data_IF_284108936682
#
_entry.id   IF_284108936682
#
_cell.length_a   1.000
_cell.length_b   1.000
_cell.length_c   1.000
_cell.angle_alpha   90.00
_cell.angle_beta   90.00
_cell.angle_gamma   90.00
#
_symmetry.space_group_name_H-M   'P 1'
#
loop_
_entity.id
_entity.type
_entity.pdbx_description
1 polymer ?
#
# COMPACT_ATOMS: atom_id res chain seq x y z
N UNK A 1 24.23 13.91 -17.60
CA UNK A 1 24.28 14.19 -16.76
C UNK A 1 23.13 14.36 -15.92
N UNK A 2 22.38 13.16 -15.58
CA UNK A 2 21.19 13.44 -15.64
C UNK A 2 20.98 13.69 -13.68
N UNK A 3 20.20 14.69 -13.14
CA UNK A 3 19.63 15.56 -11.87
C UNK A 3 19.24 14.77 -10.88
N UNK A 4 20.23 14.96 -9.66
CA UNK A 4 19.57 14.60 -8.47
C UNK A 4 17.77 14.66 -8.07
N UNK A 5 16.94 14.49 -8.70
CA UNK A 5 15.69 13.98 -8.61
C UNK A 5 14.88 12.85 -8.60
N UNK A 6 15.82 11.63 -8.77
CA UNK A 6 15.48 10.32 -8.85
C UNK A 6 15.54 9.50 -7.62
N UNK A 7 16.68 9.82 -6.37
CA UNK A 7 16.55 9.74 -5.34
C UNK A 7 15.27 9.74 -4.33
N UNK A 8 14.17 10.71 -4.53
CA UNK A 8 13.24 10.50 -3.95
C UNK A 8 12.05 9.82 -3.86
N UNK A 9 12.08 8.89 -5.32
CA UNK A 9 10.84 7.72 -5.44
C UNK A 9 11.33 6.29 -5.11
N UNK A 10 12.37 5.93 -4.70
CA UNK A 10 12.99 4.79 -4.46
C UNK A 10 12.78 4.37 -2.43
N UNK A 11 11.85 5.06 -2.20
CA UNK A 11 10.88 4.82 -0.57
C UNK A 11 9.57 5.29 -0.39
N UNK A 12 8.99 5.12 -1.68
CA UNK A 12 7.61 5.17 -1.03
C UNK A 12 7.58 4.11 0.22
N UNK A 13 7.33 4.91 1.45
CA UNK A 13 6.68 3.90 2.50
C UNK A 13 5.69 2.77 2.13
N UNK A 14 6.26 1.59 2.45
CA UNK A 14 5.72 -0.02 1.84
C UNK A 14 4.15 0.50 2.90
N UNK A 15 3.09 0.78 2.24
CA UNK A 15 1.74 1.26 3.14
C UNK A 15 1.09 0.07 2.76
N UNK A 16 -0.38 0.06 3.73
CA UNK A 16 -1.37 -0.88 3.76
C UNK A 16 -0.31 -2.32 3.89
N UNK A 17 0.49 -2.81 4.29
CA UNK A 17 0.99 -3.99 4.51
C UNK A 17 1.34 -4.12 6.08
N UNK A 18 0.61 -5.03 6.85
CA UNK A 18 1.31 -5.63 8.02
C UNK A 18 2.20 -6.21 7.91
N UNK A 19 3.58 -5.75 9.24
CA UNK A 19 4.57 -5.99 9.73
C UNK A 19 5.10 -7.12 9.31
N UNK A 20 4.28 -8.19 9.54
CA UNK A 20 4.56 -9.98 9.34
C UNK A 20 4.77 -10.16 8.01
N UNK A 21 4.08 -9.45 7.10
CA UNK A 21 4.19 -9.64 5.38
C UNK A 21 5.33 -8.65 4.84
N UNK A 22 6.01 -7.57 5.17
CA UNK A 22 7.15 -7.02 5.15
C UNK A 22 8.60 -7.75 4.04
N UNK A 23 8.84 -8.96 4.87
CA UNK A 23 9.70 -9.98 4.31
C UNK A 23 9.26 -10.26 2.73
N UNK A 24 8.04 -10.45 2.06
CA UNK A 24 7.62 -10.62 1.07
C UNK A 24 7.98 -9.26 -0.11
N UNK A 25 7.87 -8.23 0.65
CA UNK A 25 7.75 -6.78 -0.46
C UNK A 25 9.23 -6.45 -0.31
N UNK A 26 10.45 -7.04 -0.89
CA UNK A 26 11.59 -6.66 -1.21
C UNK A 26 11.84 -5.98 -2.13
N UNK A 27 12.20 -4.77 -2.31
CA UNK A 27 12.48 -3.77 -3.65
C UNK A 27 13.39 -4.39 -4.52
N UNK A 28 14.04 -4.90 -3.94
CA UNK A 28 15.35 -5.19 -4.94
C UNK A 28 15.57 -6.83 -5.35
N UNK A 29 14.12 -7.65 -5.74
CA UNK A 29 13.43 -8.37 -6.18
C UNK A 29 12.78 -8.34 -7.29
N UNK A 30 12.13 -9.42 -7.77
CA UNK A 30 10.96 -9.37 -8.19
C UNK A 30 9.74 -9.84 -6.57
N UNK A 31 8.35 -9.31 -7.47
CA UNK A 31 7.35 -9.50 -6.66
C UNK A 31 6.90 -10.97 -6.67
N UNK A 32 6.42 -11.71 -6.03
CA UNK A 32 5.33 -12.78 -6.45
C UNK A 32 4.30 -12.53 -5.11
N UNK A 33 3.32 -12.54 -6.34
CA UNK A 33 1.48 -12.14 -5.87
C UNK A 33 1.44 -13.50 -4.89
N UNK A 34 0.80 -13.06 -3.50
CA UNK A 34 0.85 -14.43 -2.00
C UNK A 34 0.26 -15.09 -2.38
N UNK A 35 -0.79 -15.68 -3.83
CA UNK A 35 -1.74 -16.40 -4.20
C UNK A 35 -0.51 -17.16 -5.03
N UNK A 36 0.51 -16.96 -5.48
CA UNK A 36 1.40 -17.10 -6.44
C UNK A 36 0.73 -17.06 -8.01
N UNK A 37 0.05 -16.80 -8.16
CA UNK A 37 -0.80 -16.57 -9.90
C UNK A 37 0.00 -16.39 -10.31
N UNK A 38 0.87 -15.17 -10.28
CA UNK A 38 2.29 -14.43 -10.63
C UNK A 38 3.28 -14.09 -10.23
N UNK A 39 4.42 -13.38 -11.20
CA UNK A 39 6.10 -12.72 -10.64
C UNK A 39 5.95 -11.41 -11.34
N UNK A 40 5.56 -10.74 -10.78
CA UNK A 40 6.18 -9.61 -11.90
C UNK A 40 7.38 -8.57 -10.93
N UNK A 41 7.52 -7.71 -11.46
CA UNK A 41 8.84 -6.56 -11.54
C UNK A 41 8.10 -5.90 -10.13
N UNK A 42 9.12 -5.14 -9.04
CA UNK A 42 8.67 -5.05 -7.85
C UNK A 42 7.99 -3.38 -7.94
N UNK A 43 8.32 -3.00 -9.38
CA UNK A 43 7.95 -1.06 -9.73
C UNK A 43 6.47 -1.46 -10.21
N UNK A 44 5.47 -2.70 -10.05
CA UNK A 44 4.26 -2.65 -9.89
C UNK A 44 3.54 -2.70 -8.68
N UNK A 45 4.48 -2.63 -7.41
CA UNK A 45 4.10 -2.59 -6.04
C UNK A 45 3.36 -1.74 -5.82
N UNK A 46 1.96 -1.40 -5.76
CA UNK A 46 1.24 0.03 -5.40
C UNK A 46 1.86 1.22 -6.51
N UNK A 47 1.73 0.72 -7.77
CA UNK A 47 1.62 1.12 -8.76
C UNK A 47 0.62 1.91 -9.62
N UNK A 48 -0.43 1.49 -8.85
CA UNK A 48 -2.07 2.43 -9.19
C UNK A 48 -2.60 1.49 -10.53
N UNK A 49 -2.27 0.12 -10.69
CA UNK A 49 -2.81 -0.69 -11.56
C UNK A 49 -2.95 -2.24 -11.01
N UNK A 50 -3.48 -3.31 -11.36
CA UNK A 50 -3.79 -4.54 -10.42
C UNK A 50 -3.46 -5.48 -11.64
N UNK A 51 -2.34 -5.59 -11.27
CA UNK A 51 -1.81 -7.21 -11.89
C UNK A 51 -1.71 -7.99 -11.06
N UNK A 52 -1.74 -8.61 -9.69
CA UNK A 52 -2.11 -9.44 -8.95
C UNK A 52 -3.84 -9.76 -8.70
N UNK A 53 -3.95 -11.44 -9.39
CA UNK A 53 -5.38 -11.89 -8.67
C UNK A 53 -5.74 -11.53 -7.51
N UNK A 54 -5.07 -11.86 -6.83
CA UNK A 54 -5.08 -11.67 -5.22
C UNK A 54 -4.84 -9.89 -4.73
N UNK A 55 -4.48 -9.32 -5.59
CA UNK A 55 -4.52 -7.76 -5.43
C UNK A 55 -3.23 -7.48 -4.22
N UNK A 56 -2.58 -8.48 -4.52
CA UNK A 56 -1.55 -8.22 -3.27
C UNK A 56 -0.21 -7.30 -3.79
N UNK A 57 0.00 -6.86 -5.00
CA UNK A 57 0.70 -6.25 -5.51
C UNK A 57 0.07 -4.73 -5.32
N UNK A 58 -1.22 -4.48 -4.78
CA UNK A 58 -1.55 -3.10 -4.01
C UNK A 58 -2.35 -3.20 -3.02
N UNK A 59 -1.02 -3.49 -2.21
CA UNK A 59 -1.52 -3.08 -0.68
C UNK A 59 -1.73 -1.48 -0.29
N UNK A 60 -1.45 -0.63 -0.69
CA UNK A 60 -1.28 1.03 -0.65
C UNK A 60 -2.40 1.71 -1.95
N UNK A 61 -2.86 1.22 -2.28
CA UNK A 61 -4.09 1.64 -3.61
C UNK A 61 -5.19 1.58 -3.69
N UNK A 62 -6.31 1.68 -4.63
CA UNK A 62 -7.33 1.50 -4.40
C UNK A 62 -7.30 0.45 -5.50
N UNK A 63 -6.77 0.11 -6.34
CA UNK A 63 -6.25 0.05 -7.57
C UNK A 63 -7.10 -1.88 -7.98
N UNK A 64 -6.86 -2.55 -6.90
CA UNK A 64 -7.40 -3.96 -6.84
C UNK A 64 -8.48 -3.91 -5.92
N UNK A 65 -9.64 -4.29 -7.00
CA UNK A 65 -11.64 -4.77 -6.43
C UNK A 65 -11.30 -5.85 -4.99
N UNK A 66 -10.34 -6.72 -4.87
CA UNK A 66 -10.17 -7.40 -3.78
C UNK A 66 -9.37 -7.14 -3.17
N UNK A 67 -8.61 -5.94 -3.27
CA UNK A 67 -7.61 -5.59 -2.19
C UNK A 67 -8.02 -5.25 -0.59
N UNK A 68 -7.01 -5.10 -0.03
CA UNK A 68 -6.67 -4.79 1.48
C UNK A 68 -5.94 -3.89 1.49
N UNK A 69 -6.48 -3.01 2.39
CA UNK A 69 -5.06 -1.63 3.42
C UNK A 69 -4.93 -1.90 4.80
N UNK A 70 -3.92 -2.30 5.27
CA UNK A 70 -3.70 -2.55 6.89
C UNK A 70 -3.10 -1.23 7.00
N UNK A 71 -4.44 -0.45 7.61
CA UNK A 71 -4.42 0.49 8.89
C UNK A 71 -3.26 -0.39 10.15
N UNK A 72 -1.95 0.44 10.14
CA UNK A 72 -1.32 0.26 11.33
C UNK A 72 -1.57 0.29 12.77
N UNK A 73 -2.72 1.23 12.96
CA UNK A 73 -3.35 1.84 14.51
C UNK A 73 -1.66 1.72 14.92
N UNK A 74 -0.52 2.57 15.25
CA UNK A 74 0.27 2.78 16.03
C UNK A 74 -0.14 2.44 17.35
N UNK A 75 0.15 1.66 18.18
CA UNK A 75 0.07 1.80 19.72
C UNK A 75 -1.27 1.35 20.23
N UNK A 76 -2.22 1.21 18.81
CA UNK A 76 -3.43 0.33 19.11
C UNK A 76 -3.85 -1.27 17.92
N UNK A 77 -5.21 -1.59 17.73
CA UNK A 77 -5.18 -2.48 17.23
C UNK A 77 -5.09 -2.17 15.36
N UNK A 78 -4.38 -2.70 14.90
CA UNK A 78 -4.41 -3.13 13.52
C UNK A 78 -5.85 -3.99 12.78
N UNK A 79 -6.18 -2.95 11.71
CA UNK A 79 -7.36 -3.06 11.33
C UNK A 79 -7.23 -2.94 9.57
N UNK A 80 -8.23 -4.15 9.02
CA UNK A 80 -7.64 -4.45 7.51
C UNK A 80 -9.28 -3.62 7.27
N UNK A 81 -9.39 -2.67 5.29
CA UNK A 81 -9.99 -2.04 5.33
C UNK A 81 -10.21 -2.88 3.98
N UNK A 82 -11.38 -2.59 2.89
CA UNK A 82 -11.32 -2.59 1.76
C UNK A 82 -10.09 -1.66 0.75
N UNK A 83 -9.64 -1.99 -0.25
CA UNK A 83 -8.87 -1.36 -1.03
C UNK A 83 -9.45 0.38 -1.74
N UNK A 84 -11.00 -0.11 -1.76
CA UNK A 84 -11.83 1.09 -2.38
C UNK A 84 -12.02 2.15 -1.36
N UNK A 85 -11.80 1.79 -0.09
CA UNK A 85 -11.68 3.18 0.71
C UNK A 85 -10.19 3.43 1.03
N UNK A 86 -9.53 3.16 0.03
CA UNK A 86 -7.83 4.38 0.06
C UNK A 86 -7.63 5.74 -0.91
N UNK A 87 -8.16 6.67 -0.56
CA UNK A 87 -7.90 7.87 -0.69
C UNK A 87 -9.05 8.32 -1.41
N UNK A 88 -10.54 7.82 -0.68
CA UNK A 88 -11.36 8.20 -1.05
C UNK A 88 -12.07 9.37 -0.90
N UNK A 89 -11.50 9.65 0.17
CA UNK A 89 -11.94 11.37 0.74
C UNK A 89 -12.83 11.26 2.31
N UNK A 90 -12.50 9.77 2.63
CA UNK A 90 -13.33 9.36 4.09
C UNK A 90 -12.05 9.25 5.08
N UNK A 91 -12.04 9.21 6.38
CA UNK A 91 -11.41 8.71 7.07
C UNK A 91 -11.84 7.34 8.07
N UNK A 92 -11.44 6.35 7.32
CA UNK A 92 -11.66 5.29 7.64
C UNK A 92 -10.58 4.05 8.98
N UNK A 93 -9.20 4.42 8.58
CA UNK A 93 -8.43 3.88 9.48
C UNK A 93 -8.34 5.11 10.58
N UNK A 94 -8.28 4.91 12.20
CA UNK A 94 -8.05 5.42 13.13
C UNK A 94 -6.77 6.39 13.11
N UNK A 95 -6.48 5.61 12.47
CA UNK A 95 -4.88 6.70 12.46
C UNK A 95 -4.50 7.74 11.42
N UNK A 96 -5.78 7.68 10.01
CA UNK A 96 -6.20 8.36 8.84
C UNK A 96 -4.54 8.05 7.79
N UNK A 97 -4.35 6.71 7.92
CA UNK A 97 -3.16 6.37 7.12
C UNK A 97 -4.07 5.80 5.53
N UNK A 98 -5.38 5.49 5.31
CA UNK A 98 -6.09 5.74 3.80
C UNK A 98 -5.87 7.18 3.27
N UNK A 99 -5.98 8.19 3.74
CA UNK A 99 -6.33 9.19 3.29
C UNK A 99 -4.90 10.35 2.69
N UNK A 100 -3.91 9.48 2.31
CA UNK A 100 -2.29 9.82 2.19
C UNK A 100 -1.65 10.71 0.95
N UNK A 101 -3.11 10.53 0.10
CA UNK A 101 -2.65 10.93 -1.02
C UNK A 101 -3.53 12.23 -1.29
N UNK A 102 -4.45 12.15 -0.57
CA UNK A 102 -5.79 13.03 -0.46
C UNK A 102 -5.78 14.60 0.25
N UNK A 103 -6.57 15.77 -0.26
CA UNK A 103 -6.70 16.58 0.46
C UNK A 103 -7.31 16.98 1.60
N UNK A 104 -7.45 15.51 1.78
CA UNK A 104 -8.63 15.44 3.52
C UNK A 104 -7.14 15.61 4.60
N UNK A 105 -7.76 15.99 5.28
CA UNK A 105 -6.73 16.03 6.75
C UNK A 105 -7.33 14.81 7.62
N UNK A 106 -7.05 13.50 7.39
CA UNK A 106 -7.46 12.61 9.06
C UNK A 106 -6.74 12.10 10.16
N UNK A 107 -7.35 13.11 11.28
CA UNK A 107 -6.43 13.20 12.31
C UNK A 107 -6.11 11.35 13.04
N UNK A 108 -5.10 11.70 13.84
CA UNK A 108 -5.37 10.33 14.46
C UNK A 108 -6.75 10.20 15.70
N UNK A 109 -7.28 9.29 15.58
CA UNK A 109 -8.29 9.18 16.77
C UNK A 109 -7.87 7.72 17.11
N UNK A 110 -7.27 7.14 16.90
CA UNK A 110 -6.58 5.90 17.85
C UNK A 110 -6.75 6.95 18.88
#
# INVERSE_FOLDING_TARGET
MMQSSDTHKLHATLRGVPTLLHSKYVPSKSFSCLDDSSTIPFEFVNDDYCDCRDGSDEPGTSACPNGQFFCENKGYIGALIPSHLVGDGVCDCCDGSDEYETTIVCNNTC
#
